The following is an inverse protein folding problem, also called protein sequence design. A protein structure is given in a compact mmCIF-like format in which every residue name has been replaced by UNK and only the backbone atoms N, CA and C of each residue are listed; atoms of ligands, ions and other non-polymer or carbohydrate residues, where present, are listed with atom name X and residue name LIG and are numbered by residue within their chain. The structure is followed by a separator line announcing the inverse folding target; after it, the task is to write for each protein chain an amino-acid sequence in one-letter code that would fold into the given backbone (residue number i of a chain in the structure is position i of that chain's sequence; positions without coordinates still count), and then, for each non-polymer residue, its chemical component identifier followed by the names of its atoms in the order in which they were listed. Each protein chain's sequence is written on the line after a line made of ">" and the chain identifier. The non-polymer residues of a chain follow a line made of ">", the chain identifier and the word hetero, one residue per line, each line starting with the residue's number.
data_IF_292823892793
#
_entry.id   IF_292823892793
#
_cell.length_a   1.000
_cell.length_b   1.000
_cell.length_c   1.000
_cell.angle_alpha   90.00
_cell.angle_beta   90.00
_cell.angle_gamma   90.00
#
_symmetry.space_group_name_H-M   'P 1'
#
loop_
_entity.id
_entity.type
_entity.pdbx_description
1 polymer ?
#
# COMPACT_ATOMS: atom_id res chain seq x y z
N UNK A 1 -17.72 8.09 -8.74
CA UNK A 1 -17.32 8.10 -6.97
C UNK A 1 -17.24 9.21 -6.37
N UNK A 2 -15.66 9.74 -7.14
CA UNK A 2 -14.85 10.85 -5.97
C UNK A 2 -16.05 11.40 -5.43
N UNK A 3 -16.60 12.17 -6.42
CA UNK A 3 -17.51 13.51 -6.23
C UNK A 3 -18.49 13.21 -4.69
N UNK A 4 -19.06 11.47 -4.38
CA UNK A 4 -20.06 11.16 -3.60
C UNK A 4 -19.19 11.03 -2.28
N UNK A 5 -17.54 11.67 -2.09
CA UNK A 5 -16.96 11.06 -1.04
C UNK A 5 -17.11 12.39 -0.17
N UNK A 6 -16.78 12.65 1.55
CA UNK A 6 -16.44 13.72 2.38
C UNK A 6 -15.47 14.49 1.45
N UNK A 7 -15.20 15.82 1.75
CA UNK A 7 -13.55 16.49 1.58
C UNK A 7 -12.70 15.87 2.76
N UNK A 8 -12.87 15.54 3.41
CA UNK A 8 -11.45 14.15 4.47
C UNK A 8 -11.00 13.12 3.14
N UNK A 9 -12.37 12.18 2.83
CA UNK A 9 -12.02 11.04 2.08
C UNK A 9 -11.82 11.61 0.86
N UNK A 10 -11.59 12.41 0.22
CA UNK A 10 -11.39 13.08 -1.36
C UNK A 10 -9.70 13.39 -0.93
N UNK A 11 -9.35 13.37 0.23
CA UNK A 11 -8.08 13.87 0.60
C UNK A 11 -7.18 12.84 1.07
N UNK A 12 -7.60 11.70 1.38
CA UNK A 12 -7.11 10.87 2.05
C UNK A 12 -6.98 9.83 -0.03
N UNK A 13 -7.39 9.98 -0.72
CA UNK A 13 -7.74 9.40 -2.35
C UNK A 13 -6.46 10.33 -2.95
N UNK A 14 -6.75 11.17 -3.02
CA UNK A 14 -5.30 11.86 -3.30
C UNK A 14 -3.77 11.86 -2.41
N UNK A 15 -3.85 11.73 -1.32
CA UNK A 15 -3.20 11.22 -0.45
C UNK A 15 -2.24 10.05 -0.94
N UNK A 16 -3.34 9.29 -0.80
CA UNK A 16 -2.66 8.12 -1.93
C UNK A 16 -1.57 7.70 -3.14
N UNK A 17 -2.36 8.88 -3.78
CA UNK A 17 -1.49 9.00 -4.93
C UNK A 17 -0.38 9.73 -4.96
N UNK A 18 -0.09 10.38 -3.68
CA UNK A 18 1.06 10.91 -3.30
C UNK A 18 1.98 9.70 -2.77
N UNK A 19 1.48 8.90 -2.03
CA UNK A 19 1.73 7.92 -1.08
C UNK A 19 2.59 7.05 -2.16
N UNK A 20 2.15 6.38 -3.38
CA UNK A 20 2.02 5.70 -4.03
C UNK A 20 3.54 6.11 -5.48
N UNK A 21 3.63 7.74 -5.27
CA UNK A 21 4.92 8.66 -5.82
C UNK A 21 6.21 8.22 -5.27
N UNK A 22 5.88 8.94 -3.94
CA UNK A 22 6.70 8.95 -2.85
C UNK A 22 7.34 6.93 -2.93
N UNK A 23 6.90 5.76 -2.90
CA UNK A 23 6.83 4.40 -3.23
C UNK A 23 7.53 4.31 -3.98
N UNK A 24 7.33 5.23 -5.13
CA UNK A 24 8.31 4.58 -7.03
C UNK A 24 7.26 3.91 -7.20
N UNK A 25 6.05 3.43 -7.23
CA UNK A 25 4.74 2.40 -7.24
C UNK A 25 3.67 3.08 -8.53
N UNK A 26 4.06 2.10 -9.55
CA UNK A 26 3.58 2.61 -10.79
C UNK A 26 1.54 2.51 -10.65
N UNK A 27 0.89 1.83 -9.52
CA UNK A 27 -0.28 1.85 -9.40
C UNK A 27 -0.50 2.34 -7.83
N UNK A 28 -1.68 2.71 -7.44
CA UNK A 28 -2.32 2.99 -6.54
C UNK A 28 -2.94 2.24 -5.63
N UNK A 29 -2.87 1.32 -4.38
CA UNK A 29 -3.01 0.12 -3.88
C UNK A 29 -3.37 0.45 -2.43
N UNK A 30 -3.92 -0.69 -2.19
CA UNK A 30 -4.63 -0.49 -0.44
C UNK A 30 -3.69 0.20 0.48
N UNK A 31 -2.42 -0.42 0.45
CA UNK A 31 -1.21 0.42 1.49
C UNK A 31 -1.49 1.75 1.12
N UNK A 32 -1.18 2.27 -0.01
CA UNK A 32 -1.11 3.42 -0.10
C UNK A 32 -2.32 4.66 0.50
N UNK A 33 -3.87 3.76 0.06
CA UNK A 33 -5.13 4.37 1.10
C UNK A 33 -4.53 4.47 2.72
N UNK A 34 -4.10 3.24 3.30
CA UNK A 34 -4.15 3.12 4.54
C UNK A 34 -2.79 4.14 4.63
N UNK A 35 -1.52 4.45 4.02
CA UNK A 35 -0.38 5.29 4.77
C UNK A 35 -1.35 6.87 4.31
N UNK A 36 -1.89 7.53 3.33
CA UNK A 36 -3.00 8.35 3.70
C UNK A 36 -4.12 8.47 4.41
N UNK A 37 -4.64 7.96 5.19
CA UNK A 37 -5.46 7.60 5.89
C UNK A 37 -4.40 8.15 7.59
N UNK A 38 -3.36 7.08 7.65
CA UNK A 38 -2.26 7.70 8.84
C UNK A 38 -1.65 8.87 9.04
N UNK A 39 -1.39 9.75 7.85
CA UNK A 39 -1.30 10.89 7.30
C UNK A 39 -2.26 11.99 7.57
N UNK A 40 -3.55 11.68 8.04
CA UNK A 40 -4.44 12.81 7.76
C UNK A 40 -4.99 12.96 9.59
N UNK A 41 -3.79 14.28 9.74
CA UNK A 41 -4.56 14.59 10.66
C UNK A 41 -5.37 15.35 11.40
N UNK A 42 -5.81 15.24 12.57
CA UNK A 42 -7.15 15.97 13.28
C UNK A 42 -8.78 15.82 12.08
N UNK A 43 -8.62 14.36 12.25
CA UNK A 43 -9.70 13.90 11.77
C UNK A 43 -10.74 12.41 12.74
N UNK A 44 -11.48 12.18 12.26
CA UNK A 44 -12.24 11.55 13.62
C UNK A 44 -11.87 9.85 13.20
N UNK A 45 -11.21 9.51 11.91
CA UNK A 45 -10.16 8.36 11.56
C UNK A 45 -8.58 8.49 12.81
N UNK A 46 -8.59 9.89 12.70
CA UNK A 46 -7.15 9.54 13.49
C UNK A 46 -7.34 9.51 14.71
N UNK A 47 -8.83 10.26 15.17
CA UNK A 47 -9.20 9.45 16.83
C UNK A 47 -9.20 8.31 16.88
N UNK A 48 -10.21 7.52 15.94
CA UNK A 48 -10.15 5.84 16.07
C UNK A 48 -8.94 5.04 15.79
N UNK A 49 -7.77 5.76 15.14
CA UNK A 49 -6.34 5.38 14.99
C UNK A 49 -5.76 5.01 16.18
N UNK A 50 -6.01 5.97 17.12
CA UNK A 50 -4.90 6.68 18.73
C UNK A 50 -6.05 5.43 19.57
N UNK A 51 -7.37 5.74 19.48
CA UNK A 51 -8.01 4.38 20.32
C UNK A 51 -7.99 3.05 20.05
N UNK A 52 -7.66 2.69 18.73
CA UNK A 52 -7.10 1.61 18.55
C UNK A 52 -5.71 1.09 18.74
N UNK A 53 -4.64 2.08 19.11
CA UNK A 53 -3.33 1.74 19.35
C UNK A 53 -2.34 1.82 18.21
N UNK A 54 -3.27 2.13 16.96
CA UNK A 54 -2.52 1.87 15.41
C UNK A 54 -1.59 3.45 15.68
N UNK A 55 -1.58 4.42 15.83
CA UNK A 55 -0.58 5.57 15.75
C UNK A 55 0.66 4.98 16.73
N UNK A 56 0.32 4.33 17.93
CA UNK A 56 1.46 4.27 18.93
C UNK A 56 2.17 3.17 17.93
N UNK A 57 2.21 2.25 17.16
CA UNK A 57 2.55 1.17 16.15
C UNK A 57 2.90 1.65 14.84
N UNK A 58 2.43 2.83 14.38
CA UNK A 58 3.06 3.18 13.13
C UNK A 58 3.91 3.09 12.13
N UNK A 59 5.53 3.12 13.25
CA UNK A 59 6.49 3.14 12.57
C UNK A 59 6.77 1.16 12.06
N UNK A 60 6.15 0.79 13.13
CA UNK A 60 6.39 -0.74 13.12
C UNK A 60 5.11 -1.12 11.77
N UNK A 61 4.27 -0.44 11.83
CA UNK A 61 3.02 -0.97 10.27
C UNK A 61 3.93 -0.30 9.32
N UNK A 62 4.59 0.47 9.16
CA UNK A 62 5.11 1.89 8.00
C UNK A 62 6.12 0.10 7.69
N UNK A 63 6.90 -0.13 8.78
CA UNK A 63 8.17 -1.20 8.11
C UNK A 63 7.81 -2.49 7.33
N UNK A 64 6.02 -3.02 8.46
CA UNK A 64 5.77 -4.40 7.50
C UNK A 64 5.26 -4.16 6.27
N UNK A 65 4.72 -2.75 5.84
CA UNK A 65 4.43 -2.69 4.36
C UNK A 65 5.37 -2.40 3.57
N UNK A 66 6.55 -1.84 3.89
CA UNK A 66 7.88 -1.72 3.02
C UNK A 66 8.40 -3.59 2.80
N UNK A 67 8.53 -3.91 3.97
CA UNK A 67 9.19 -5.28 3.60
C UNK A 67 7.76 -6.52 2.88
N UNK A 68 6.76 -6.10 3.21
CA UNK A 68 5.50 -6.87 1.98
C UNK A 68 6.02 -6.13 0.65
N UNK A 69 6.14 -5.04 0.19
CA UNK A 69 6.52 -4.43 -0.93
C UNK A 69 7.94 -5.19 -1.43
N UNK A 70 9.15 -5.26 -0.58
CA UNK A 70 10.67 -5.59 -0.77
C UNK A 70 9.94 -7.24 -1.21
N UNK A 71 9.33 -8.10 -0.55
CA UNK A 71 9.15 -9.25 -1.02
C UNK A 71 8.06 -9.58 -2.35
N UNK A 72 7.72 -7.56 -3.08
CA UNK A 72 7.44 -8.53 -4.32
C UNK A 72 5.61 -8.58 -4.13
N UNK A 73 5.14 -7.98 -2.93
CA UNK A 73 3.78 -7.89 -2.49
C UNK A 73 3.32 -9.38 -1.65
N UNK A 74 4.34 -10.39 -1.61
CA UNK A 74 3.94 -11.76 -0.67
C UNK A 74 3.51 -11.38 0.50
N UNK A 75 1.96 -12.45 0.89
CA UNK A 75 1.82 -12.19 2.12
C UNK A 75 2.52 -13.35 2.93
N UNK A 76 2.38 -13.15 4.41
CA UNK A 76 2.93 -13.87 5.33
C UNK A 76 2.74 -15.56 4.97
N UNK A 77 1.79 -15.52 4.56
CA UNK A 77 0.88 -16.90 4.12
C UNK A 77 1.67 -17.37 3.04
N UNK A 78 2.16 -16.80 1.98
CA UNK A 78 2.76 -17.21 0.90
C UNK A 78 3.84 -17.37 1.02
N UNK A 79 4.39 -17.04 2.08
CA UNK A 79 5.65 -17.07 2.25
C UNK A 79 5.83 -18.46 3.09
N UNK A 80 5.01 -18.70 3.97
CA UNK A 80 5.23 -19.75 4.64
C UNK A 80 4.80 -20.70 4.28
N UNK A 81 3.90 -20.50 3.06
CA UNK A 81 3.42 -21.73 2.05
C UNK A 81 5.05 -22.24 1.49
N UNK A 82 5.44 -21.22 0.71
CA UNK A 82 6.52 -21.76 0.05
C UNK A 82 7.88 -22.24 0.92
N UNK A 83 8.01 -22.04 2.10
CA UNK A 83 8.57 -22.30 3.38
C UNK A 83 8.30 -24.10 3.43
N UNK A 84 7.38 -24.27 3.39
CA UNK A 84 6.72 -25.70 3.01
C UNK A 84 7.71 -26.18 2.34
N UNK A 85 7.58 -25.71 1.19
CA UNK A 85 8.19 -26.97 0.07
C UNK A 85 9.59 -26.33 -0.01
N UNK A 86 10.41 -25.51 1.05
CA UNK A 86 12.03 -25.71 1.08
C UNK A 86 12.55 -24.19 0.25
N UNK A 87 11.57 -23.13 0.03
CA UNK A 87 11.84 -21.78 -0.57
C UNK A 87 12.00 -21.13 0.42
N UNK A 88 13.14 -20.49 0.52
CA UNK A 88 13.41 -19.40 1.43
C UNK A 88 13.30 -17.70 0.70
N UNK A 89 12.10 -17.35 0.67
CA UNK A 89 11.81 -16.00 0.25
C UNK A 89 12.70 -14.80 0.98
N UNK A 90 13.30 -15.16 2.58
CA UNK A 90 14.12 -13.71 2.35
C UNK A 90 15.60 -14.19 1.54
N UNK A 91 16.00 -15.15 1.81
CA UNK A 91 17.30 -15.62 1.20
C UNK A 91 17.12 -15.37 -0.56
N UNK A 92 16.39 -15.48 -1.09
CA UNK A 92 15.49 -15.32 -2.93
C UNK A 92 15.65 -13.71 -3.19
N UNK A 93 15.02 -12.95 -2.17
CA UNK A 93 14.76 -11.33 -2.40
C UNK A 93 16.27 -11.23 -1.65
N UNK A 94 16.72 -11.10 -0.83
CA UNK A 94 18.68 -10.78 -0.71
C UNK A 94 19.46 -11.06 -1.99
N UNK A 95 19.15 -12.35 -2.66
CA UNK A 95 20.05 -12.55 -3.24
C UNK A 95 19.90 -11.58 -5.16
N UNK A 96 18.26 -11.51 -4.97
CA UNK A 96 18.23 -10.66 -6.29
C UNK A 96 18.44 -9.42 -5.68
N UNK A 97 18.20 -8.49 -4.77
CA UNK A 97 19.09 -7.32 -4.53
C UNK A 97 20.33 -7.41 -4.55
N UNK A 98 21.11 -8.17 -4.12
CA UNK A 98 22.78 -7.86 -4.48
C UNK A 98 22.88 -8.09 -5.63
N UNK A 99 22.27 -8.53 -7.00
CA UNK A 99 22.34 -8.84 -8.47
C UNK A 99 21.99 -7.21 -9.12
N UNK A 100 20.27 -7.23 -8.15
CA UNK A 100 20.03 -6.15 -9.15
C UNK A 100 19.55 -5.06 -8.52
N UNK A 101 19.77 -4.95 -7.74
CA UNK A 101 20.03 -3.44 -6.55
C UNK A 101 18.81 -3.50 -5.44
N UNK A 102 18.86 -2.76 -4.66
CA UNK A 102 17.15 -2.63 -3.29
C UNK A 102 16.28 -2.87 -4.01
N UNK A 103 15.72 -3.32 -3.34
CA UNK A 103 13.90 -3.30 -3.54
C UNK A 103 14.09 -4.05 -5.26
N UNK A 104 15.25 -5.12 -6.06
CA UNK A 104 14.88 -5.26 -7.02
C UNK A 104 13.31 -6.02 -7.99
N UNK A 105 12.59 -6.94 -6.31
CA UNK A 105 11.53 -7.03 -6.39
C UNK A 105 10.29 -6.66 -6.13
N UNK A 106 10.77 -5.23 -5.36
CA UNK A 106 9.25 -4.22 -5.30
C UNK A 106 8.55 -4.36 -6.33
N UNK A 107 8.38 -4.65 -7.05
CA UNK A 107 7.46 -4.44 -8.79
C UNK A 107 7.81 -2.56 -8.89
N UNK A 108 8.38 -2.60 -9.79
CA UNK A 108 8.74 -1.57 -11.07
C UNK A 108 9.51 -1.45 -11.81
N UNK A 109 10.35 -2.31 -12.22
CA UNK A 109 10.82 -2.43 -13.83
C UNK A 109 10.25 -1.41 -14.17
N UNK A 110 10.60 -0.17 -14.79
CA UNK A 110 10.64 1.03 -15.63
C UNK A 110 10.19 -0.05 -16.87
N UNK A 111 8.56 0.05 -16.92
CA UNK A 111 8.09 0.60 -17.85
C UNK A 111 8.33 1.72 -18.76
N UNK A 112 9.35 1.92 -19.70
CA UNK A 112 9.08 2.94 -20.07
C UNK A 112 8.01 3.93 -21.57
N UNK A 113 6.72 3.00 -20.87
CA UNK A 113 5.82 3.21 -21.50
C UNK A 113 4.47 3.84 -21.08
N UNK A 114 4.57 4.57 -20.21
CA UNK A 114 3.20 4.85 -19.69
C UNK A 114 3.55 6.45 -19.63
N UNK A 115 3.27 6.90 -20.49
CA UNK A 115 3.40 8.87 -20.54
C UNK A 115 1.86 9.62 -20.01
N UNK A 116 1.13 8.24 -19.32
CA UNK A 116 0.21 9.46 -18.71
C UNK A 116 0.17 9.71 -16.86
N UNK A 117 0.86 10.34 -16.64
CA UNK A 117 1.29 10.69 -15.21
C UNK A 117 -0.30 10.55 -13.73
N UNK A 118 -0.76 10.06 -14.37
CA UNK A 118 -1.99 8.97 -13.85
C UNK A 118 -1.71 8.13 -13.68
N UNK A 119 -1.69 7.88 -12.27
CA UNK A 119 -1.09 6.22 -11.66
C UNK A 119 -2.80 5.75 -11.20
N UNK A 120 -3.03 4.30 -12.18
CA UNK A 120 -4.19 3.62 -11.79
C UNK A 120 -4.62 2.99 -10.26
N UNK A 121 -5.50 2.95 -9.67
CA UNK A 121 -5.58 2.22 -8.40
C UNK A 121 -5.85 0.81 -8.87
N UNK A 122 -5.48 0.01 -8.01
CA UNK A 122 -5.47 -1.55 -8.07
C UNK A 122 -7.14 -1.83 -7.91
N UNK A 123 -7.30 -3.25 -8.44
CA UNK A 123 -9.05 -3.54 -8.57
C UNK A 123 -9.23 -3.82 -7.05
N UNK A 124 -8.27 -3.53 -5.94
CA UNK A 124 -8.21 -4.23 -4.65
C UNK A 124 -8.89 -2.92 -4.10
N UNK A 125 -8.06 -1.84 -4.18
CA UNK A 125 -8.10 -0.03 -3.67
C UNK A 125 -9.67 0.34 -4.50
N UNK A 126 -9.82 0.38 -5.85
CA UNK A 126 -11.29 0.18 -6.00
C UNK A 126 -12.26 -0.17 -4.94
N UNK A 127 -12.20 -1.75 -4.96
CA UNK A 127 -12.84 -2.12 -4.23
C UNK A 127 -13.15 -1.89 -2.83
N UNK A 128 -12.15 -1.23 -2.23
CA UNK A 128 -11.89 -0.62 -0.76
C UNK A 128 -12.55 0.32 -0.67
N UNK A 129 -12.32 1.31 -1.69
CA UNK A 129 -13.78 2.44 -1.77
C UNK A 129 -14.71 2.23 -2.25
N UNK A 130 -15.58 1.37 -2.51
CA UNK A 130 -16.45 1.16 -3.11
C UNK A 130 -16.98 0.40 -2.12
N UNK A 131 -16.18 -0.43 -1.59
CA UNK A 131 -16.98 -0.71 0.19
C UNK A 131 -17.09 0.10 0.96
N UNK A 132 -16.44 1.23 1.30
CA UNK A 132 -16.66 2.19 2.18
C UNK A 132 -17.72 3.14 1.74
N UNK A 133 -17.91 3.38 0.43
CA UNK A 133 -19.09 4.26 0.07
C UNK A 133 -20.59 3.75 0.24
N UNK A 134 -20.51 2.03 0.04
CA UNK A 134 -21.37 1.16 0.40
C UNK A 134 -22.28 1.30 1.81
N UNK A 135 -21.09 1.18 2.51
CA UNK A 135 -21.43 0.84 3.94
C UNK A 135 -22.00 2.43 4.46
N UNK A 136 -21.05 3.74 4.08
CA UNK A 136 -21.54 4.97 4.19
C UNK A 136 -23.01 4.94 3.72
N UNK A 137 -23.67 4.78 2.68
CA UNK A 137 -24.77 5.19 2.33
C UNK A 137 -26.22 3.94 2.69
N UNK A 138 -25.51 3.02 3.50
CA UNK A 138 -26.76 1.65 3.52
C UNK A 138 -26.49 1.03 1.93
#
# INVERSE_FOLDING_TARGET
>A
MFERFTKEARAVVLGATECAERADSSTVTEEHLLLALLDLGSSRTAFAFTALGVMDRRAALEASLADVRRRGGMTKADEEALAGLGIDVGAIVARAEEVHGAGALAGDRKDRRWWSGHRAFTREAKTALEKSLRIALG
#
